data_IF_799247888075
#
_entry.id   IF_799247888075
#
_cell.length_a   1.000
_cell.length_b   1.000
_cell.length_c   1.000
_cell.angle_alpha   90.00
_cell.angle_beta   90.00
_cell.angle_gamma   90.00
#
_symmetry.space_group_name_H-M   'P 1'
#
loop_
_entity.id
_entity.type
_entity.pdbx_description
1 polymer ?
#
# COMPACT_ATOMS: atom_id res chain seq x y z
N UNK A 1 17.61 -15.95 -8.60
CA UNK A 1 16.45 -14.99 -7.95
C UNK A 1 17.27 -15.65 -6.88
N UNK A 2 17.39 -14.55 -5.91
CA UNK A 2 18.09 -15.14 -3.88
C UNK A 2 17.18 -15.54 -2.85
N UNK A 3 17.47 -16.58 -2.39
CA UNK A 3 16.11 -17.05 -1.27
C UNK A 3 15.71 -15.90 -0.37
N UNK A 4 16.93 -15.51 0.10
CA UNK A 4 16.53 -14.10 0.63
C UNK A 4 15.61 -13.36 0.49
N UNK A 5 15.31 -12.91 -0.75
CA UNK A 5 14.18 -12.15 -1.31
C UNK A 5 12.86 -12.69 -0.92
N UNK A 6 12.44 -13.81 -1.11
CA UNK A 6 11.52 -14.93 -0.87
C UNK A 6 11.23 -14.38 0.43
N UNK A 7 11.70 -14.51 1.30
CA UNK A 7 12.05 -14.25 2.86
C UNK A 7 11.24 -13.14 3.44
N UNK A 8 11.87 -12.05 2.96
CA UNK A 8 11.64 -10.67 2.75
C UNK A 8 10.48 -10.68 2.74
N UNK A 9 10.13 -10.72 1.34
CA UNK A 9 8.55 -10.56 0.79
C UNK A 9 7.51 -11.73 1.64
N UNK A 10 7.90 -12.29 2.10
CA UNK A 10 6.85 -13.47 3.11
C UNK A 10 6.79 -12.51 4.17
N UNK A 11 7.71 -12.53 5.03
CA UNK A 11 7.81 -11.18 6.36
C UNK A 11 6.75 -10.04 6.08
N UNK A 12 7.50 -9.48 5.33
CA UNK A 12 6.71 -8.51 5.00
C UNK A 12 4.59 -8.30 4.89
N UNK A 13 4.64 -9.60 4.21
CA UNK A 13 3.17 -9.87 3.67
C UNK A 13 2.52 -10.32 5.19
N UNK A 14 3.26 -10.96 6.07
CA UNK A 14 2.59 -12.03 7.16
C UNK A 14 2.42 -10.69 8.43
N UNK A 15 3.47 -9.64 8.40
CA UNK A 15 3.23 -8.23 9.21
C UNK A 15 1.70 -7.82 8.52
N UNK A 16 1.81 -7.48 7.46
CA UNK A 16 1.07 -6.81 6.86
C UNK A 16 -0.61 -7.47 6.97
N UNK A 17 -0.86 -9.03 6.96
CA UNK A 17 -1.81 -9.77 7.62
C UNK A 17 -2.35 -9.68 9.00
N UNK A 18 -1.16 -10.02 9.97
CA UNK A 18 -1.78 -9.21 11.43
C UNK A 18 -2.21 -8.37 11.39
N UNK A 19 -1.58 -7.13 11.18
CA UNK A 19 -1.52 -5.50 11.05
C UNK A 19 -3.68 -5.57 10.51
N UNK A 20 -3.28 -5.87 8.87
CA UNK A 20 -4.87 -5.95 8.70
C UNK A 20 -5.99 -6.66 9.44
N UNK A 21 -5.39 -8.29 10.16
CA UNK A 21 -6.53 -9.04 11.61
C UNK A 21 -6.28 -8.25 12.27
N UNK A 22 -5.90 -7.65 13.14
CA UNK A 22 -5.78 -6.70 13.90
C UNK A 22 -6.66 -5.25 13.81
N UNK A 23 -6.21 -4.41 12.90
CA UNK A 23 -7.57 -3.38 12.54
C UNK A 23 -8.41 -4.28 11.38
N UNK A 24 -9.24 -5.19 11.57
CA UNK A 24 -10.67 -6.11 11.47
C UNK A 24 -10.92 -6.03 12.67
N UNK A 25 -10.07 -6.87 13.61
CA UNK A 25 -10.81 -6.32 15.11
C UNK A 25 -11.28 -5.55 15.08
N UNK A 26 -10.49 -4.95 15.64
CA UNK A 26 -10.64 -3.39 16.49
C UNK A 26 -11.20 -2.64 16.12
N UNK A 27 -11.91 -2.28 14.70
CA UNK A 27 -12.34 -1.43 14.02
C UNK A 27 -13.67 -2.13 13.44
N UNK A 28 -13.99 -3.15 13.53
CA UNK A 28 -15.12 -3.83 13.02
C UNK A 28 -14.62 -4.33 11.19
N UNK A 29 -13.61 -4.03 10.65
CA UNK A 29 -13.73 -3.50 9.47
C UNK A 29 -14.10 -5.73 8.63
N UNK A 30 -14.31 -5.32 7.29
CA UNK A 30 -13.80 -6.75 6.20
C UNK A 30 -12.51 -7.44 6.99
N UNK A 31 -12.58 -8.61 6.95
CA UNK A 31 -11.12 -9.58 7.49
C UNK A 31 -10.20 -9.50 5.97
N UNK A 32 -11.36 -9.52 4.83
CA UNK A 32 -10.41 -9.81 3.06
C UNK A 32 -8.90 -8.93 2.83
N UNK A 33 -8.77 -7.96 3.38
CA UNK A 33 -7.63 -7.73 3.55
C UNK A 33 -6.84 -8.71 3.94
N UNK A 34 -6.70 -8.61 5.13
CA UNK A 34 -5.89 -9.80 6.21
C UNK A 34 -5.77 -11.17 5.59
N UNK A 35 -6.75 -11.87 4.62
CA UNK A 35 -6.82 -13.07 3.94
C UNK A 35 -5.88 -12.82 2.74
N UNK A 36 -5.61 -11.44 2.01
CA UNK A 36 -5.13 -11.45 0.78
C UNK A 36 -3.68 -11.22 1.78
N UNK A 37 -3.37 -10.48 2.46
CA UNK A 37 -2.16 -10.62 3.38
C UNK A 37 -1.58 -12.28 3.27
N UNK A 38 -2.26 -12.83 4.17
CA UNK A 38 -2.10 -14.12 4.36
C UNK A 38 -1.50 -15.59 3.10
N UNK A 39 -2.64 -14.73 2.18
CA UNK A 39 -2.59 -15.80 0.85
C UNK A 39 -0.93 -15.13 -0.45
N UNK A 40 -1.20 -13.81 -0.21
CA UNK A 40 0.68 -13.41 -0.31
C UNK A 40 1.42 -14.27 0.16
N UNK A 41 1.72 -14.06 1.61
CA UNK A 41 2.82 -15.02 2.06
C UNK A 41 2.70 -16.49 2.11
N UNK A 42 1.93 -16.93 1.83
CA UNK A 42 1.66 -18.47 1.65
C UNK A 42 2.03 -18.95 -0.19
N UNK A 43 1.96 -17.78 -0.78
CA UNK A 43 2.31 -17.99 -2.50
C UNK A 43 4.39 -18.16 -2.30
N UNK A 44 4.77 -16.77 -1.37
CA UNK A 44 6.03 -16.43 -1.22
C UNK A 44 6.59 -17.19 -0.29
N UNK A 45 5.93 -18.24 0.72
CA UNK A 45 6.25 -19.36 1.02
C UNK A 45 6.69 -20.71 0.18
N UNK A 46 5.65 -20.86 -0.43
CA UNK A 46 5.88 -21.67 -1.24
C UNK A 46 6.86 -21.63 -2.54
N UNK A 47 6.66 -20.99 -2.84
CA UNK A 47 8.04 -20.07 -3.76
C UNK A 47 9.55 -21.01 -3.18
N UNK A 48 9.66 -20.69 -1.98
CA UNK A 48 11.28 -21.11 -1.47
C UNK A 48 11.16 -22.87 -1.47
N UNK A 49 10.08 -23.60 -1.52
CA UNK A 49 9.89 -24.93 -1.76
C UNK A 49 10.02 -25.52 -3.14
N UNK A 50 9.04 -24.82 -4.26
CA UNK A 50 8.97 -25.08 -5.54
C UNK A 50 8.41 -23.74 -6.18
N UNK A 51 9.62 -23.17 -7.28
CA UNK A 51 9.02 -22.03 -7.88
C UNK A 51 7.73 -22.24 -8.33
N UNK A 52 7.43 -23.12 -9.16
CA UNK A 52 5.84 -23.56 -10.14
C UNK A 52 4.96 -23.57 -8.75
N UNK A 53 5.19 -23.87 -8.20
CA UNK A 53 3.98 -23.78 -7.04
C UNK A 53 3.48 -22.96 -6.49
N UNK A 54 4.66 -21.92 -6.01
CA UNK A 54 4.87 -20.77 -5.49
C UNK A 54 4.03 -19.58 -7.05
N UNK A 55 4.35 -19.80 -7.81
CA UNK A 55 3.90 -18.83 -9.01
C UNK A 55 2.38 -19.00 -9.42
N UNK A 56 2.01 -20.36 -9.15
CA UNK A 56 0.71 -20.84 -9.60
C UNK A 56 -0.25 -20.38 -8.21
N UNK A 57 0.45 -20.95 -6.89
CA UNK A 57 -0.42 -19.66 -5.79
C UNK A 57 -0.69 -18.33 -5.82
N UNK A 58 0.47 -17.63 -6.14
CA UNK A 58 0.63 -16.30 -6.61
C UNK A 58 -0.75 -16.05 -7.31
N UNK A 59 -0.52 -16.75 -8.64
CA UNK A 59 -1.55 -16.61 -9.94
C UNK A 59 -2.87 -16.58 -9.13
N UNK A 60 -3.32 -17.41 -8.63
CA UNK A 60 -4.48 -17.53 -7.88
C UNK A 60 -4.88 -16.40 -7.03
N UNK A 61 -3.89 -16.38 -6.26
CA UNK A 61 -4.15 -15.08 -5.46
C UNK A 61 -4.47 -13.82 -6.21
N UNK A 62 -4.03 -13.62 -7.33
CA UNK A 62 -3.71 -12.49 -8.11
C UNK A 62 -5.15 -12.38 -8.32
N UNK A 63 -5.97 -13.55 -9.35
CA UNK A 63 -7.22 -13.30 -9.49
C UNK A 63 -8.23 -13.61 -7.96
N UNK A 64 -8.20 -14.03 -7.15
CA UNK A 64 -8.58 -13.77 -6.23
C UNK A 64 -8.63 -12.07 -5.55
N UNK A 65 -7.52 -11.60 -6.02
CA UNK A 65 -7.70 -9.70 -5.15
C UNK A 65 -8.16 -9.38 -6.64
N UNK A 66 -8.33 -9.97 -8.02
CA UNK A 66 -8.86 -9.25 -9.53
C UNK A 66 -10.87 -9.16 -8.94
N UNK A 67 -11.09 -10.15 -8.47
CA UNK A 67 -12.64 -10.84 -8.09
C UNK A 67 -12.99 -9.95 -7.52
N UNK A 68 -12.52 -9.79 -5.83
CA UNK A 68 -12.48 -9.04 -5.15
C UNK A 68 -12.24 -7.38 -4.77
N UNK A 69 -11.80 -6.33 -6.11
CA UNK A 69 -11.32 -5.54 -6.03
C UNK A 69 -12.15 -4.27 -6.16
N UNK A 70 -13.55 -4.72 -6.13
CA UNK A 70 -14.60 -3.56 -5.94
C UNK A 70 -14.93 -3.68 -4.45
N UNK A 71 -14.85 -5.23 -3.56
CA UNK A 71 -14.72 -4.82 -2.30
C UNK A 71 -13.73 -4.16 -1.28
N UNK A 72 -12.30 -4.43 -2.23
CA UNK A 72 -11.27 -4.28 -1.19
C UNK A 72 -10.96 -2.77 -1.41
N UNK A 73 -11.62 -1.97 -2.43
CA UNK A 73 -11.69 -0.88 -3.04
C UNK A 73 -12.19 -0.05 -1.95
N UNK A 74 -13.73 -0.56 -1.62
CA UNK A 74 -14.61 -0.02 -0.92
C UNK A 74 -14.37 0.03 0.60
N UNK A 75 -13.15 -1.35 0.84
CA UNK A 75 -12.69 -1.22 2.69
C UNK A 75 -11.94 0.05 2.52
N UNK A 76 -10.94 -0.01 1.92
CA UNK A 76 -10.01 0.74 2.15
C UNK A 76 -10.69 1.82 2.05
N UNK A 77 -11.45 2.68 0.94
CA UNK A 77 -11.85 4.25 0.89
C UNK A 77 -12.69 4.34 2.43
N UNK A 78 -13.36 3.45 2.63
CA UNK A 78 -14.00 3.29 3.76
C UNK A 78 -12.81 3.71 5.44
N UNK A 79 -11.93 3.21 5.22
CA UNK A 79 -11.02 3.16 6.13
C UNK A 79 -10.43 4.18 6.04
N UNK A 80 -10.06 4.96 4.67
CA UNK A 80 -9.81 6.23 4.76
C UNK A 80 -10.67 6.85 5.15
N UNK A 81 -11.59 6.81 4.62
CA UNK A 81 -12.44 7.91 5.06
C UNK A 81 -12.59 8.02 6.53
N UNK A 82 -12.94 6.92 7.62
CA UNK A 82 -12.76 6.99 9.29
C UNK A 82 -11.48 7.75 9.30
N UNK A 83 -10.26 7.52 8.94
CA UNK A 83 -8.97 7.66 9.22
C UNK A 83 -8.56 9.30 9.33
N UNK A 84 -9.35 10.23 7.87
CA UNK A 84 -9.67 11.30 7.78
C UNK A 84 -10.92 12.06 9.01
N UNK A 85 -11.66 10.75 9.16
CA UNK A 85 -13.00 12.31 10.37
C UNK A 85 -12.09 12.05 11.23
N UNK A 86 -11.17 10.89 11.81
CA UNK A 86 -10.56 10.60 13.08
C UNK A 86 -9.50 11.66 13.57
N UNK A 87 -9.16 12.12 12.67
CA UNK A 87 -8.07 13.28 12.96
C UNK A 87 -8.72 14.62 13.14
N UNK A 88 -8.27 14.53 14.43
CA UNK A 88 -8.31 16.29 14.75
C UNK A 88 -7.31 17.19 14.36
N UNK A 89 -7.95 18.37 13.84
CA UNK A 89 -6.42 19.09 13.54
C UNK A 89 -5.65 19.02 13.96
N UNK A 90 -5.98 19.32 15.24
CA UNK A 90 -4.72 19.47 16.72
C UNK A 90 -3.12 18.84 16.95
N UNK A 91 -3.21 17.41 16.83
CA UNK A 91 -2.84 15.84 17.10
C UNK A 91 -1.97 15.65 16.13
N UNK A 92 -0.55 15.79 16.99
CA UNK A 92 1.11 15.93 16.17
C UNK A 92 1.27 14.82 15.46
N UNK A 93 1.71 15.11 14.11
CA UNK A 93 1.90 13.78 12.90
C UNK A 93 2.83 12.94 13.49
N UNK A 94 2.84 11.75 13.89
CA UNK A 94 3.73 10.75 14.50
C UNK A 94 4.42 10.11 13.79
N UNK A 95 5.41 9.48 13.54
CA UNK A 95 6.30 9.10 13.03
C UNK A 95 5.37 7.45 11.95
N UNK A 96 4.67 6.86 12.58
CA UNK A 96 4.33 5.69 12.07
C UNK A 96 2.93 6.18 11.69
N UNK A 97 2.56 7.71 11.74
CA UNK A 97 1.49 8.32 10.47
C UNK A 97 1.91 8.65 9.10
N UNK A 98 3.49 8.51 9.03
CA UNK A 98 4.02 8.51 7.65
C UNK A 98 3.82 7.72 7.16
N UNK A 99 4.18 6.37 7.52
CA UNK A 99 4.09 5.27 6.93
C UNK A 99 2.56 4.64 6.84
N UNK A 100 1.48 5.24 6.83
CA UNK A 100 0.06 5.04 6.82
C UNK A 100 -0.01 6.17 5.76
N UNK A 101 0.69 7.46 5.66
CA UNK A 101 0.34 8.48 5.02
C UNK A 101 -1.08 9.32 5.28
N UNK A 102 -2.58 8.32 5.54
CA UNK A 102 -3.66 9.14 5.44
C UNK A 102 -3.78 10.34 6.52
N UNK A 103 -2.76 10.50 7.16
CA UNK A 103 -3.27 11.62 8.50
C UNK A 103 -2.17 12.99 7.68
N UNK A 104 -1.39 12.55 7.31
CA UNK A 104 -0.55 13.60 6.21
C UNK A 104 -1.40 13.98 5.09
N UNK A 105 -1.83 12.71 4.33
CA UNK A 105 -2.38 13.32 3.31
C UNK A 105 -3.86 13.70 3.59
N UNK A 106 -4.51 14.33 4.64
CA UNK A 106 -5.60 14.80 5.22
C UNK A 106 -5.38 16.47 5.35
N UNK A 107 -4.05 16.38 6.18
CA UNK A 107 -3.80 17.73 6.13
C UNK A 107 -3.37 18.58 5.21
N UNK A 108 -2.36 17.61 4.27
CA UNK A 108 -2.02 18.14 2.80
C UNK A 108 -3.61 19.02 2.01
N UNK A 109 -4.44 18.06 2.20
CA UNK A 109 -5.66 17.93 1.75
C UNK A 109 -5.93 19.42 2.27
N UNK A 110 -6.18 19.66 3.40
CA UNK A 110 -6.98 20.66 3.88
C UNK A 110 -6.16 22.61 3.61
N UNK A 111 -4.49 22.11 3.26
CA UNK A 111 -3.98 23.18 3.38
C UNK A 111 -3.70 23.42 1.50
N UNK A 112 -4.01 22.51 0.88
CA UNK A 112 -3.41 22.61 -0.83
C UNK A 112 -4.45 22.22 -1.64
N UNK A 113 -5.17 21.37 -1.22
CA UNK A 113 -5.85 20.65 -1.88
C UNK A 113 -5.88 19.22 -2.83
N UNK A 114 -7.12 19.11 -3.22
CA UNK A 114 -6.43 17.27 -3.66
C UNK A 114 -5.41 16.65 -4.33
N UNK A 115 -5.63 17.82 -5.23
CA UNK A 115 -4.57 17.65 -6.33
C UNK A 115 -2.53 17.26 -6.11
N UNK A 116 -2.52 18.60 -5.20
CA UNK A 116 -0.97 18.50 -4.97
C UNK A 116 -0.79 17.95 -3.41
N UNK A 117 -2.11 17.43 -3.03
CA UNK A 117 -1.83 16.73 -1.53
C UNK A 117 -1.42 15.44 -1.80
N UNK A 118 -2.21 14.71 -2.50
CA UNK A 118 -2.00 13.74 -3.70
C UNK A 118 -0.84 13.23 -4.15
N UNK A 119 -0.11 14.32 -4.78
CA UNK A 119 1.37 14.83 -5.66
C UNK A 119 1.90 14.50 -4.60
N UNK A 120 2.42 15.37 -3.57
CA UNK A 120 3.12 15.15 -2.30
C UNK A 120 3.08 13.74 -1.83
N UNK A 121 2.07 13.50 -1.31
CA UNK A 121 2.43 11.98 -0.54
C UNK A 121 2.91 10.86 -1.86
N UNK A 122 2.17 11.16 -2.65
CA UNK A 122 2.87 9.94 -3.84
C UNK A 122 4.09 10.58 -4.13
N UNK A 123 4.74 11.27 -4.08
CA UNK A 123 6.34 11.45 -4.46
C UNK A 123 6.74 11.14 -3.08
N UNK A 124 6.52 11.34 -1.68
CA UNK A 124 7.54 10.82 -0.87
C UNK A 124 7.93 9.21 -0.60
N UNK A 125 6.49 8.91 -0.83
CA UNK A 125 6.48 7.10 -1.16
C UNK A 125 7.50 6.35 -2.35
N UNK A 126 7.71 7.24 -2.96
CA UNK A 126 8.10 7.25 -4.10
C UNK A 126 10.10 7.29 -4.08
N UNK A 127 9.77 8.04 -3.14
CA UNK A 127 11.34 8.70 -2.79
C UNK A 127 12.12 7.30 -1.74
N UNK A 128 10.95 6.88 -0.88
CA UNK A 128 11.25 5.61 -0.36
C UNK A 128 11.28 4.49 -1.11
N UNK A 129 10.77 4.11 -1.91
CA UNK A 129 10.78 3.27 -2.75
C UNK A 129 12.18 3.50 -3.79
N UNK A 130 12.55 4.37 -4.11
CA UNK A 130 13.82 4.50 -4.67
C UNK A 130 15.19 3.98 -3.99
N UNK A 131 15.02 4.52 -2.70
CA UNK A 131 15.82 4.03 -1.57
C UNK A 131 16.08 3.10 -1.09
N UNK A 132 14.84 1.95 -1.21
CA UNK A 132 15.04 0.97 -0.58
C UNK A 132 15.57 0.01 -2.31
N UNK A 133 15.07 0.18 -3.11
CA UNK A 133 15.67 -0.78 -4.65
C UNK A 133 17.11 -0.24 -4.58
N UNK A 134 17.70 1.16 -4.24
CA UNK A 134 19.32 1.55 -4.12
C UNK A 134 19.99 0.78 -2.97
N UNK A 135 19.33 0.58 -1.90
CA UNK A 135 20.00 -0.34 -1.04
C UNK A 135 19.52 -1.96 -1.20
N UNK A 136 18.81 -2.42 -2.07
CA UNK A 136 18.83 -3.82 -2.53
C UNK A 136 19.63 -4.24 -4.09
N UNK A 137 20.03 -2.89 -4.68
CA UNK A 137 20.94 -2.91 -5.82
C UNK A 137 22.72 -2.63 -5.29
N UNK A 138 22.48 -2.05 -4.07
CA UNK A 138 24.03 -2.23 -3.36
C UNK A 138 24.25 -3.88 -2.38
N UNK A 139 23.83 -4.04 -2.00
CA UNK A 139 23.45 -5.52 -1.23
C UNK A 139 23.66 -6.26 -2.49
N UNK A 140 23.20 -6.41 -3.37
CA UNK A 140 22.89 -7.62 -4.76
C UNK A 140 22.64 -6.99 -6.34
N UNK A 141 24.07 -6.60 -6.24
CA UNK A 141 24.29 -6.05 -7.45
C UNK A 141 23.90 -6.89 -9.12
N UNK A 142 24.25 -8.15 -8.82
CA UNK A 142 23.89 -9.09 -10.03
C UNK A 142 22.58 -9.13 -10.09
N UNK A 143 21.35 -9.00 -9.12
CA UNK A 143 20.05 -9.45 -9.30
C UNK A 143 19.22 -8.58 -10.02
N UNK A 144 19.53 -6.99 -10.10
CA UNK A 144 18.88 -6.26 -10.35
C UNK A 144 20.07 -5.22 -11.67
N UNK A 145 20.60 -6.29 -12.56
CA UNK A 145 21.40 -5.72 -13.97
C UNK A 145 20.03 -4.29 -14.94
N UNK A 146 18.63 -5.12 -14.48
CA UNK A 146 17.89 -4.54 -15.19
C UNK A 146 17.16 -3.44 -14.02
N UNK A 147 17.61 -2.57 -13.47
CA UNK A 147 17.08 -1.60 -12.38
C UNK A 147 15.55 -0.74 -13.47
N UNK A 148 16.10 -0.55 -14.30
CA UNK A 148 14.91 0.45 -14.81
C UNK A 148 13.37 -0.29 -15.51
N UNK A 149 13.43 -1.59 -15.53
CA UNK A 149 12.05 -2.33 -15.06
C UNK A 149 11.29 -2.12 -14.13
N UNK A 150 12.43 -1.93 -13.05
CA UNK A 150 11.57 -2.26 -11.23
C UNK A 150 11.78 -0.78 -11.03
N UNK A 151 12.14 0.15 -11.59
CA UNK A 151 11.94 2.17 -11.36
C UNK A 151 10.58 1.93 -12.68
N UNK A 152 10.55 1.69 -13.66
CA UNK A 152 9.29 1.68 -14.48
C UNK A 152 7.55 1.12 -13.62
N UNK A 153 8.19 -0.22 -13.13
CA UNK A 153 6.86 -0.64 -12.27
C UNK A 153 6.50 0.01 -11.22
N UNK A 154 7.65 0.63 -10.55
CA UNK A 154 7.34 1.30 -9.32
C UNK A 154 6.88 2.77 -9.89
N UNK A 155 7.33 3.32 -11.00
CA UNK A 155 6.77 4.26 -11.16
C UNK A 155 4.85 4.28 -11.86
N UNK A 156 4.76 3.01 -12.49
CA UNK A 156 3.10 2.97 -12.82
C UNK A 156 2.78 2.86 -11.43
N UNK A 157 2.95 1.89 -10.23
CA UNK A 157 2.56 1.71 -8.94
C UNK A 157 1.94 3.19 -8.38
N UNK A 158 2.80 4.07 -8.45
CA UNK A 158 2.96 5.06 -7.48
C UNK A 158 2.15 6.48 -8.24
N UNK A 159 2.00 5.90 -9.92
CA UNK A 159 1.04 6.95 -10.75
C UNK A 159 -0.63 6.56 -10.18
N UNK A 160 -0.72 5.17 -9.95
CA UNK A 160 -1.78 4.53 -9.63
C UNK A 160 -2.57 4.65 -8.21
N UNK A 161 -1.36 4.96 -7.45
CA UNK A 161 -1.78 5.50 -5.80
C UNK A 161 -1.94 6.90 -6.12
N UNK A 162 -1.45 8.15 -6.55
CA UNK A 162 -1.56 9.14 -6.96
C UNK A 162 -3.20 9.53 -7.04
N UNK A 163 -3.30 8.61 -8.46
CA UNK A 163 -4.57 8.42 -9.47
C UNK A 163 -6.10 8.35 -7.87
N UNK A 164 -5.70 7.27 -6.85
CA UNK A 164 -6.45 6.91 -6.07
C UNK A 164 -6.71 7.50 -4.83
N UNK A 165 -5.82 8.32 -4.13
CA UNK A 165 -5.95 9.60 -3.57
C UNK A 165 -6.67 10.69 -4.06
N UNK A 166 -5.93 10.76 -5.02
CA UNK A 166 -6.43 12.63 -5.77
C UNK A 166 -7.90 12.12 -5.97
N UNK A 167 -8.57 11.04 -6.41
CA UNK A 167 -10.05 10.69 -7.00
C UNK A 167 -10.84 10.33 -5.71
N UNK A 168 -10.25 10.04 -4.35
CA UNK A 168 -10.97 9.97 -3.20
C UNK A 168 -10.91 11.38 -2.51
N UNK A 169 -10.11 12.17 -2.19
CA UNK A 169 -10.03 13.38 -1.71
C UNK A 169 -11.06 14.41 -2.06
N UNK A 170 -11.38 14.44 -3.80
CA UNK A 170 -11.75 14.81 -4.63
C UNK A 170 -13.52 14.43 -4.06
N UNK A 171 -13.59 13.45 -4.14
CA UNK A 171 -15.12 12.56 -3.38
C UNK A 171 -15.36 13.21 -2.07
N UNK A 172 -14.26 13.46 -1.20
CA UNK A 172 -14.62 13.80 0.44
C UNK A 172 -14.58 15.16 0.24
N UNK A 173 -14.35 16.03 -0.85
CA UNK A 173 -14.68 17.03 -0.42
C UNK A 173 -15.95 17.72 -1.53
N UNK A 174 -16.12 16.81 -2.35
CA UNK A 174 -18.13 16.86 -2.44
C UNK A 174 -18.81 16.59 -2.23
N UNK A 175 -18.39 15.70 -1.04
CA UNK A 175 -19.39 15.21 0.06
C UNK A 175 -19.55 16.23 1.16
N UNK A 176 -18.48 17.09 1.52
CA UNK A 176 -18.72 18.07 2.89
C UNK A 176 -18.57 19.41 2.06
N UNK A 177 -19.62 20.24 1.57
CA UNK A 177 -18.94 21.36 0.88
C UNK A 177 -19.09 22.59 2.30
N UNK A 178 -19.45 22.29 3.23
CA UNK A 178 -19.88 23.44 4.48
C UNK A 178 -18.07 23.73 4.91
N UNK A 179 -17.23 23.27 4.65
CA UNK A 179 -15.68 23.68 5.27
C UNK A 179 -14.85 24.36 4.06
N UNK A 180 -15.68 25.11 3.29
CA UNK A 180 -14.83 26.43 2.45
C UNK A 180 -15.56 27.82 2.86
#
# INVERSE_FOLDING_TARGET
MDISFFHFAALFFVLLAIYNLYSAHKYQNSYLPAIMGAMMAISFFLFLITKIVGAIAFFLTMLFALVNFKKIRNINENKMKRYLSDSGNNEPIKVADLFTGWKLLHRLNKKYGPRKASFINSSIIWIFCILIAFMYTYLWPDIFTNIWYLIFIMTIIVAGFYRQNKRLLEKLENANPAEK
#
